data_IF_018811867116
#
_entry.id   IF_018811867116
#
_cell.length_a   1.000
_cell.length_b   1.000
_cell.length_c   1.000
_cell.angle_alpha   90.00
_cell.angle_beta   90.00
_cell.angle_gamma   90.00
#
_symmetry.space_group_name_H-M   'P 1'
#
loop_
_entity.id
_entity.type
_entity.pdbx_description
1 polymer ?
#
# COMPACT_ATOMS: atom_id res chain seq x y z
N UNK A 1 13.29 7.46 -54.55
CA UNK A 1 12.43 6.46 -54.25
C UNK A 1 13.00 5.35 -53.03
N UNK A 2 13.04 5.96 -52.11
CA UNK A 2 13.11 5.20 -50.41
C UNK A 2 12.43 5.39 -49.36
N UNK A 3 11.29 5.86 -49.50
CA UNK A 3 10.20 5.87 -48.81
C UNK A 3 9.33 4.85 -48.17
N UNK A 4 9.56 3.71 -49.38
CA UNK A 4 8.58 2.57 -49.18
C UNK A 4 9.10 1.37 -48.27
N UNK A 5 10.66 1.47 -48.51
CA UNK A 5 11.42 0.34 -47.26
C UNK A 5 11.26 0.14 -45.76
N UNK A 6 10.53 1.29 -45.55
CA UNK A 6 10.71 1.66 -43.87
C UNK A 6 9.35 1.16 -43.21
N UNK A 7 8.34 1.24 -43.93
CA UNK A 7 6.88 0.82 -43.41
C UNK A 7 6.75 -0.83 -43.38
N UNK A 8 7.46 -1.21 -44.38
CA UNK A 8 7.44 -2.67 -44.28
C UNK A 8 7.68 -3.46 -42.82
N UNK A 9 9.09 -2.91 -42.03
CA UNK A 9 10.28 -3.35 -41.44
C UNK A 9 9.23 -3.25 -39.96
N UNK A 10 8.50 -2.44 -39.59
CA UNK A 10 7.33 -1.80 -38.78
C UNK A 10 6.51 -3.19 -38.82
N UNK A 11 5.72 -3.35 -39.58
CA UNK A 11 4.81 -4.42 -39.56
C UNK A 11 5.30 -6.04 -39.43
N UNK A 12 6.43 -6.38 -39.97
CA UNK A 12 6.87 -7.63 -39.22
C UNK A 12 7.89 -7.53 -38.09
N UNK A 13 7.70 -6.23 -37.17
CA UNK A 13 8.16 -6.70 -36.28
C UNK A 13 6.97 -7.08 -34.87
N UNK A 14 5.88 -6.04 -35.51
CA UNK A 14 4.56 -5.95 -34.63
C UNK A 14 3.90 -7.78 -34.79
N UNK A 15 3.95 -8.53 -36.16
CA UNK A 15 3.37 -9.50 -36.46
C UNK A 15 4.29 -10.82 -35.74
N UNK A 16 5.87 -10.39 -35.69
CA UNK A 16 6.60 -11.50 -34.54
C UNK A 16 6.71 -11.12 -33.06
N UNK A 17 5.85 -10.04 -32.64
CA UNK A 17 5.49 -9.66 -31.25
C UNK A 17 4.22 -10.11 -31.11
N UNK A 18 3.05 -10.71 -32.13
CA UNK A 18 1.81 -11.32 -32.00
C UNK A 18 2.21 -12.97 -32.07
N UNK A 19 3.16 -13.85 -32.64
CA UNK A 19 3.60 -15.19 -33.03
C UNK A 19 4.22 -15.72 -32.16
N UNK A 20 5.01 -14.64 -30.94
CA UNK A 20 6.31 -15.57 -29.68
C UNK A 20 5.36 -15.44 -28.67
N UNK A 21 4.11 -15.73 -28.43
CA UNK A 21 3.47 -16.30 -27.33
C UNK A 21 4.20 -16.09 -25.56
N UNK A 22 4.42 -14.72 -25.42
CA UNK A 22 4.80 -14.50 -24.13
C UNK A 22 3.88 -13.73 -23.62
N UNK A 23 2.77 -14.97 -23.04
CA UNK A 23 1.78 -14.27 -22.45
C UNK A 23 1.62 -13.06 -21.78
N UNK A 24 1.41 -12.17 -22.20
CA UNK A 24 1.21 -11.38 -21.23
C UNK A 24 0.12 -11.79 -19.66
N UNK A 25 1.43 -11.77 -19.04
CA UNK A 25 1.55 -12.15 -17.66
C UNK A 25 0.28 -10.96 -16.94
N UNK A 26 -1.42 -11.63 -16.54
CA UNK A 26 -2.42 -11.28 -15.68
C UNK A 26 -2.03 -9.91 -15.38
N UNK A 27 -2.35 -8.67 -16.81
CA UNK A 27 -2.74 -7.40 -16.06
C UNK A 27 -3.47 -6.97 -15.18
N UNK A 28 -4.10 -7.85 -14.18
CA UNK A 28 -4.48 -7.33 -12.77
C UNK A 28 -3.75 -7.05 -11.39
N UNK A 29 -2.62 -6.86 -11.73
CA UNK A 29 -1.39 -5.98 -10.73
C UNK A 29 -1.60 -4.73 -11.10
N UNK A 30 -3.12 -4.42 -9.99
CA UNK A 30 -3.60 -2.68 -9.84
C UNK A 30 -2.51 -1.82 -10.73
N UNK A 31 -2.19 -0.89 -10.71
CA UNK A 31 -0.92 -0.16 -11.19
C UNK A 31 -1.11 0.70 -10.43
N UNK A 32 0.52 0.32 -9.58
CA UNK A 32 0.68 0.49 -8.33
C UNK A 32 0.90 1.93 -8.42
N UNK A 33 -0.03 2.76 -7.09
CA UNK A 33 -0.46 4.42 -7.94
C UNK A 33 1.33 4.77 -7.05
N UNK A 34 1.91 3.91 -6.49
CA UNK A 34 3.29 4.64 -6.02
C UNK A 34 4.07 5.05 -6.68
N UNK A 35 4.87 4.05 -8.00
CA UNK A 35 5.30 3.75 -9.39
C UNK A 35 5.33 5.53 -9.64
N UNK A 36 6.66 6.36 -9.31
CA UNK A 36 7.15 7.02 -10.18
C UNK A 36 6.99 8.25 -8.88
N UNK A 37 6.53 8.01 -7.17
CA UNK A 37 6.36 8.90 -6.13
C UNK A 37 7.43 8.87 -5.66
N UNK A 38 8.13 10.20 -5.41
CA UNK A 38 9.09 10.24 -3.85
C UNK A 38 8.57 9.35 -3.02
N UNK A 39 9.65 8.81 -2.18
CA UNK A 39 9.15 7.54 -1.18
C UNK A 39 8.03 6.79 -1.59
N UNK A 40 7.67 6.22 -2.82
CA UNK A 40 6.47 5.54 -2.84
C UNK A 40 6.65 4.39 -2.41
N UNK A 41 7.48 3.82 -2.45
CA UNK A 41 7.94 2.32 -1.39
C UNK A 41 7.64 2.41 -0.22
N UNK A 42 7.82 3.31 0.43
CA UNK A 42 7.74 3.74 1.80
C UNK A 42 5.87 4.21 1.85
N UNK A 43 5.76 4.37 1.40
CA UNK A 43 4.04 5.24 1.32
C UNK A 43 3.38 3.97 0.87
N UNK A 44 4.00 2.74 0.07
CA UNK A 44 3.21 1.26 -0.20
C UNK A 44 3.32 0.45 0.79
N UNK A 45 4.81 0.65 1.62
CA UNK A 45 4.66 -0.12 2.95
C UNK A 45 3.85 0.13 4.00
N UNK A 46 3.65 1.33 4.34
CA UNK A 46 2.89 1.65 5.20
C UNK A 46 1.18 1.51 4.83
N UNK A 47 1.06 1.83 3.27
CA UNK A 47 0.03 1.13 3.13
C UNK A 47 -0.45 -0.74 3.62
N UNK A 48 0.40 -1.16 3.23
CA UNK A 48 0.38 -2.54 3.59
C UNK A 48 0.20 -3.14 4.81
N UNK A 49 1.09 -2.13 5.82
CA UNK A 49 1.35 -2.23 7.13
C UNK A 49 -0.26 -1.80 7.92
N UNK A 50 -0.97 -1.10 7.50
CA UNK A 50 -2.51 -0.69 7.89
C UNK A 50 -3.14 -1.50 7.12
N UNK A 51 -2.95 -1.96 6.36
CA UNK A 51 -3.93 -3.66 6.13
C UNK A 51 -3.14 -4.52 7.00
N UNK A 52 -2.44 -4.50 7.26
CA UNK A 52 -1.90 -5.71 8.70
C UNK A 52 -2.47 -5.71 9.75
N UNK A 53 -2.73 -4.44 9.65
CA UNK A 53 -2.68 -3.84 11.09
C UNK A 53 -4.20 -3.80 11.90
N UNK A 54 -4.81 -3.84 10.87
CA UNK A 54 -6.40 -4.03 10.87
C UNK A 54 -7.02 -5.21 10.24
N UNK A 55 -6.12 -6.07 10.18
CA UNK A 55 -6.49 -7.75 9.95
C UNK A 55 -6.31 -8.66 11.36
N UNK A 56 -7.84 -8.67 11.61
CA UNK A 56 -8.95 -9.51 12.54
C UNK A 56 -9.51 -8.24 13.48
N UNK A 57 -9.29 -6.36 12.79
CA UNK A 57 -9.97 -5.45 13.54
C UNK A 57 -11.60 -6.10 12.98
N UNK A 58 -12.47 -6.21 14.48
CA UNK A 58 -13.95 -5.69 13.77
C UNK A 58 -14.39 -7.44 13.53
N UNK A 59 -13.45 -8.50 13.55
CA UNK A 59 -13.84 -10.42 13.63
C UNK A 59 -14.75 -9.88 15.18
N UNK A 60 -15.96 -10.15 15.27
CA UNK A 60 -16.56 -10.15 16.41
C UNK A 60 -16.00 -11.26 17.50
N UNK A 61 -15.15 -11.98 18.76
CA UNK A 61 -14.84 -13.21 18.81
C UNK A 61 -15.71 -13.82 19.46
N UNK A 62 -16.98 -13.24 19.89
CA UNK A 62 -18.29 -14.35 19.93
C UNK A 62 -18.58 -14.37 18.58
N UNK A 63 -18.90 -15.84 18.15
CA UNK A 63 -19.48 -16.05 16.74
C UNK A 63 -20.22 -17.62 17.09
N UNK A 64 -21.48 -17.57 16.56
CA UNK A 64 -22.03 -18.63 16.82
C UNK A 64 -21.46 -19.61 16.22
N UNK A 65 -21.53 -20.71 16.48
CA UNK A 65 -21.13 -21.95 15.93
C UNK A 65 -21.50 -21.88 14.11
N UNK A 66 -22.73 -21.61 14.05
CA UNK A 66 -23.44 -21.13 12.56
C UNK A 66 -22.68 -20.40 11.80
N UNK A 67 -22.36 -18.65 12.17
CA UNK A 67 -21.03 -18.01 11.62
C UNK A 67 -20.11 -18.71 11.23
N UNK A 68 -19.26 -19.51 12.08
CA UNK A 68 -17.81 -19.93 11.51
C UNK A 68 -18.50 -20.88 10.25
N UNK A 69 -19.16 -21.80 10.40
CA UNK A 69 -19.45 -22.86 9.37
C UNK A 69 -19.86 -21.89 7.70
N UNK A 70 -20.56 -20.68 8.26
CA UNK A 70 -20.53 -20.02 7.22
C UNK A 70 -19.79 -19.39 6.27
N UNK A 71 -18.79 -18.36 7.40
CA UNK A 71 -17.70 -17.73 6.89
C UNK A 71 -16.63 -19.07 6.26
N UNK A 72 -16.44 -20.43 6.64
CA UNK A 72 -15.28 -20.65 6.01
C UNK A 72 -16.31 -21.48 4.85
N UNK A 73 -17.20 -21.44 4.81
CA UNK A 73 -18.13 -22.15 3.33
C UNK A 73 -18.62 -21.67 2.08
N UNK A 74 -18.88 -19.78 2.88
CA UNK A 74 -19.57 -18.91 1.83
C UNK A 74 -17.97 -18.02 1.47
N UNK A 75 -17.91 -18.02 0.51
CA UNK A 75 -16.91 -17.01 -0.31
C UNK A 75 -17.04 -15.26 -0.13
N UNK A 76 -17.88 -15.12 0.86
CA UNK A 76 -17.86 -14.07 1.42
C UNK A 76 -16.43 -13.63 2.34
N UNK A 77 -15.01 -13.34 1.40
CA UNK A 77 -13.95 -13.04 1.85
C UNK A 77 -14.92 -11.29 2.15
N UNK A 78 -14.32 -10.56 3.36
CA UNK A 78 -14.25 -9.34 3.57
C UNK A 78 -13.24 -8.89 2.75
N UNK A 79 -13.08 -8.70 1.44
CA UNK A 79 -11.68 -8.45 1.15
C UNK A 79 -11.13 -9.81 1.37
N UNK A 80 -10.47 -9.85 -0.21
CA UNK A 80 -9.17 -10.80 -0.07
C UNK A 80 -8.15 -10.13 0.81
N UNK A 81 -7.54 -10.84 1.71
CA UNK A 81 -6.39 -10.56 2.11
C UNK A 81 -5.22 -10.25 1.34
N UNK A 82 -4.94 -8.56 1.16
CA UNK A 82 -4.33 -8.17 -0.07
C UNK A 82 -3.42 -7.55 0.65
N UNK A 83 -2.46 -8.00 1.60
CA UNK A 83 -1.18 -7.20 1.76
C UNK A 83 -0.19 -8.39 1.89
N UNK A 84 1.10 -7.98 1.08
CA UNK A 84 2.60 -8.86 1.14
C UNK A 84 3.38 -9.30 1.83
N UNK A 85 3.24 -8.02 3.10
CA UNK A 85 3.77 -8.02 4.32
C UNK A 85 4.29 -9.23 4.88
N UNK A 86 5.46 -9.46 5.40
CA UNK A 86 5.74 -10.28 6.31
C UNK A 86 5.65 -9.35 7.60
N UNK A 87 5.26 -10.42 8.51
CA UNK A 87 4.60 -10.19 9.85
C UNK A 87 5.79 -9.47 10.68
N UNK A 88 7.28 -10.08 10.61
CA UNK A 88 8.18 -9.18 11.23
C UNK A 88 8.87 -7.69 10.44
N UNK A 89 8.63 -7.57 9.30
CA UNK A 89 8.68 -6.51 8.61
C UNK A 89 7.18 -5.81 9.25
N UNK A 90 5.90 -6.10 9.10
CA UNK A 90 5.32 -5.21 9.59
C UNK A 90 5.31 -4.76 10.88
N UNK A 91 6.61 -5.70 12.08
CA UNK A 91 6.34 -5.37 13.04
C UNK A 91 7.91 -4.40 13.44
N UNK A 92 8.56 -4.24 12.49
CA UNK A 92 9.37 -3.27 12.53
C UNK A 92 8.93 -1.63 12.06
N UNK A 93 8.19 -1.90 10.78
CA UNK A 93 7.40 -0.64 10.75
C UNK A 93 6.59 -0.39 11.83
N UNK A 94 6.00 -0.77 12.68
CA UNK A 94 5.32 -0.64 13.86
C UNK A 94 5.73 0.29 14.77
N UNK A 95 6.93 -0.36 15.20
CA UNK A 95 8.22 0.19 15.97
C UNK A 95 8.49 1.63 15.59
N UNK A 96 8.74 1.43 14.37
CA UNK A 96 8.80 2.87 13.76
C UNK A 96 8.08 3.98 13.85
N UNK A 97 6.75 4.05 13.63
CA UNK A 97 5.41 4.45 13.86
C UNK A 97 5.52 4.82 15.20
N UNK A 98 5.23 3.31 16.61
CA UNK A 98 5.50 4.14 17.69
C UNK A 98 6.62 4.59 18.43
N UNK A 99 8.22 4.41 17.77
CA UNK A 99 8.70 5.59 17.90
C UNK A 99 8.48 7.26 17.38
N UNK A 100 8.03 7.43 16.26
CA UNK A 100 7.38 8.40 15.68
C UNK A 100 6.30 8.84 16.59
N UNK A 101 5.31 7.90 17.39
CA UNK A 101 4.45 8.76 18.00
C UNK A 101 4.68 9.17 19.59
N UNK A 102 5.82 8.77 19.86
CA UNK A 102 6.37 9.14 21.12
C UNK A 102 7.17 10.67 20.81
N UNK A 103 7.48 10.72 19.55
CA UNK A 103 8.56 11.93 19.38
C UNK A 103 7.27 13.14 19.18
N UNK A 104 6.13 12.77 18.37
CA UNK A 104 5.18 13.80 17.92
C UNK A 104 3.97 12.60 18.28
N UNK A 105 3.17 12.82 19.26
CA UNK A 105 1.84 12.51 18.85
C UNK A 105 1.01 12.85 17.81
N UNK A 106 0.53 13.55 17.50
CA UNK A 106 0.01 14.28 16.77
C UNK A 106 -0.05 13.47 15.34
N UNK A 107 1.60 13.55 14.84
CA UNK A 107 1.98 13.44 13.52
C UNK A 107 2.25 11.29 13.70
N UNK A 108 2.42 10.94 14.18
CA UNK A 108 1.55 9.42 15.06
C UNK A 108 0.54 8.99 14.30
N UNK A 109 -0.44 10.10 15.24
CA UNK A 109 -1.78 9.89 15.05
C UNK A 109 -2.20 9.71 13.54
N UNK A 110 -1.74 11.11 12.75
CA UNK A 110 -2.13 11.55 11.20
C UNK A 110 -1.84 10.22 10.43
N UNK A 111 -0.27 9.30 10.50
CA UNK A 111 -0.22 8.55 10.06
C UNK A 111 -1.00 6.96 10.15
N UNK A 112 -1.41 6.92 11.22
CA UNK A 112 -2.24 5.82 11.86
C UNK A 112 -3.75 6.23 11.59
N UNK A 113 -4.08 7.06 11.32
CA UNK A 113 -5.66 7.26 10.85
C UNK A 113 -5.12 7.19 9.34
N UNK A 114 -4.71 7.70 8.40
CA UNK A 114 -4.92 7.52 7.56
C UNK A 114 -4.36 6.05 6.67
N UNK A 115 -3.19 5.58 6.90
CA UNK A 115 -2.77 4.37 6.60
C UNK A 115 -3.45 2.87 7.51
N UNK A 116 -3.66 3.29 8.89
CA UNK A 116 -4.71 2.57 9.24
C UNK A 116 -5.90 2.19 9.18
N UNK A 117 -6.67 3.34 9.79
CA UNK A 117 -7.92 3.46 9.66
C UNK A 117 -8.62 3.75 8.29
N UNK A 118 -7.70 4.01 7.04
CA UNK A 118 -7.78 4.63 5.84
C UNK A 118 -8.74 6.15 5.83
N UNK A 119 -8.87 6.68 6.67
CA UNK A 119 -9.78 7.45 6.49
C UNK A 119 -8.71 8.71 5.54
N UNK A 120 -9.46 9.77 4.85
CA UNK A 120 -9.12 10.30 3.93
C UNK A 120 -8.63 11.60 4.43
N UNK A 121 -7.61 12.34 3.93
CA UNK A 121 -6.22 13.18 4.39
C UNK A 121 -7.65 14.61 4.84
N UNK A 122 -8.60 14.87 4.19
CA UNK A 122 -9.53 15.76 5.08
C UNK A 122 -10.26 15.34 6.16
N UNK A 123 -10.79 14.28 6.25
CA UNK A 123 -11.38 14.01 7.42
C UNK A 123 -10.09 13.97 8.57
N UNK A 124 -9.16 13.62 8.55
CA UNK A 124 -8.14 13.30 9.01
C UNK A 124 -7.57 14.96 9.63
N UNK A 125 -7.86 15.96 8.86
CA UNK A 125 -7.83 17.57 9.11
C UNK A 125 -9.03 18.12 9.77
N UNK A 126 -9.69 17.88 9.60
CA UNK A 126 -11.13 17.92 10.31
C UNK A 126 -10.76 17.19 11.92
N UNK A 127 -10.46 16.29 11.99
CA UNK A 127 -10.30 15.51 13.24
C UNK A 127 -9.44 16.20 14.41
N UNK A 128 -8.44 17.30 13.19
CA UNK A 128 -7.71 17.95 14.47
C UNK A 128 -7.46 19.23 14.08
N UNK A 129 -8.43 20.10 13.56
CA UNK A 129 -8.53 21.30 13.09
C UNK A 129 -7.45 21.90 12.42
N UNK A 130 -7.09 21.20 11.19
CA UNK A 130 -5.86 21.80 10.59
C UNK A 130 -6.83 21.41 9.10
N UNK A 131 -5.94 21.97 8.09
CA UNK A 131 -6.69 22.47 6.43
C UNK A 131 -5.96 21.14 6.15
N UNK A 132 -6.88 20.67 4.87
CA UNK A 132 -5.91 19.29 4.35
C UNK A 132 -5.07 19.57 3.78
N UNK A 133 -4.08 20.51 2.94
CA UNK A 133 -3.25 20.95 2.78
C UNK A 133 -2.01 20.95 3.78
N UNK A 134 -2.07 21.33 4.66
CA UNK A 134 -1.46 20.68 6.13
C UNK A 134 -1.37 19.52 6.18
N UNK A 135 -2.09 18.47 6.74
CA UNK A 135 -2.75 17.14 6.75
C UNK A 135 -1.82 16.32 6.25
N UNK A 136 -1.64 16.32 4.50
CA UNK A 136 -0.98 15.77 3.45
C UNK A 136 -0.03 16.36 3.51
N UNK A 137 1.12 17.65 4.32
CA UNK A 137 2.32 18.08 4.15
C UNK A 137 2.62 17.38 5.71
N UNK A 138 1.95 16.97 6.57
CA UNK A 138 2.59 16.29 8.39
C UNK A 138 2.31 14.86 7.43
N UNK A 139 1.47 14.38 7.07
CA UNK A 139 1.49 12.55 6.04
C UNK A 139 3.14 12.31 5.74
N UNK A 140 3.18 13.75 4.61
CA UNK A 140 4.72 13.12 3.77
C UNK A 140 5.91 13.16 4.55
N UNK A 141 5.56 14.17 5.56
CA UNK A 141 7.12 14.33 6.53
C UNK A 141 6.89 13.47 7.34
N UNK A 142 5.80 13.02 8.09
CA UNK A 142 5.88 11.51 8.61
C UNK A 142 6.32 10.68 8.36
N UNK A 143 5.48 10.07 6.72
CA UNK A 143 6.78 9.35 5.92
C UNK A 143 7.84 9.08 5.44
N UNK A 144 8.12 10.76 5.44
CA UNK A 144 9.74 10.60 4.89
C UNK A 144 10.58 10.15 6.53
N UNK A 145 9.83 10.82 7.81
CA UNK A 145 10.56 10.45 8.99
C UNK A 145 10.76 8.39 9.14
N UNK A 146 9.92 7.91 8.87
CA UNK A 146 9.40 6.55 8.81
C UNK A 146 10.61 6.01 7.91
N UNK A 147 10.90 6.54 6.83
CA UNK A 147 11.61 6.12 5.65
C UNK A 147 13.19 6.35 6.06
N UNK A 148 13.44 7.40 6.96
CA UNK A 148 14.90 7.63 7.69
C UNK A 148 15.26 6.51 8.62
N UNK A 149 14.26 6.37 9.37
CA UNK A 149 14.03 5.10 10.74
C UNK A 149 14.34 3.82 10.16
N UNK A 150 13.66 3.57 9.23
CA UNK A 150 13.70 2.11 8.51
C UNK A 150 15.18 1.77 7.58
N UNK A 151 15.70 3.23 7.23
CA UNK A 151 17.15 2.85 6.87
C UNK A 151 18.28 2.53 7.90
N UNK A 152 18.02 3.24 8.79
CA UNK A 152 18.57 2.59 10.66
C UNK A 152 18.48 0.82 10.55
N UNK A 153 17.49 0.76 10.57
CA UNK A 153 17.07 -1.20 10.84
C UNK A 153 17.91 -1.58 9.47
N UNK A 154 17.70 -1.39 8.24
CA UNK A 154 18.67 -1.89 7.09
C UNK A 154 20.12 -1.79 7.33
N UNK A 155 20.53 -0.92 8.27
CA UNK A 155 21.85 -0.88 7.77
C UNK A 155 22.47 -1.55 9.31
N UNK A 156 21.32 -2.29 10.02
CA UNK A 156 21.88 -2.89 11.39
C UNK A 156 21.43 -4.51 11.24
N UNK A 157 20.77 -4.89 10.04
CA UNK A 157 21.20 -6.03 9.73
C UNK A 157 21.57 -6.85 9.02
#
# INVERSE_FOLDING_TARGET
>A
MVLHRITRKTETAEALAVVTGLGTEDSSMKKRAYVGKALGDTEYLLEQWGWWRMDGMGVPRYVSPLHALMRDNTNCVGGVKSYVIVDDLALVVDSAVARLTRRNQQMGDFIWLYFGAKWPALRVGRQFDVSEAKARELIKTGVAWIDCALEEFRAAA
#
